data_IF_338941775164
#
_entry.id   IF_338941775164
#
_cell.length_a   1.000
_cell.length_b   1.000
_cell.length_c   1.000
_cell.angle_alpha   90.00
_cell.angle_beta   90.00
_cell.angle_gamma   90.00
#
_symmetry.space_group_name_H-M   'P 1'
#
loop_
_entity.id
_entity.type
_entity.pdbx_description
1 polymer ?
#
# COMPACT_ATOMS: atom_id res chain seq x y z
N UNK A 1 -18.85 -47.27 24.06
CA UNK A 1 -18.85 -46.11 25.03
C UNK A 1 -17.03 -45.40 24.83
N UNK A 2 -16.30 -46.56 24.50
CA UNK A 2 -15.05 -45.71 24.40
C UNK A 2 -14.84 -45.10 23.36
N UNK A 3 -14.98 -45.48 22.13
CA UNK A 3 -15.34 -44.38 20.86
C UNK A 3 -15.64 -42.62 20.91
N UNK A 4 -16.74 -42.51 22.08
CA UNK A 4 -17.10 -41.51 22.09
C UNK A 4 -16.94 -40.30 22.74
N UNK A 5 -15.57 -40.94 24.11
CA UNK A 5 -15.12 -40.27 24.58
C UNK A 5 -14.01 -39.44 23.82
N UNK A 6 -13.00 -40.87 22.82
CA UNK A 6 -12.33 -40.33 22.06
C UNK A 6 -12.46 -39.07 21.06
N UNK A 7 -13.57 -39.17 20.33
CA UNK A 7 -13.93 -38.24 19.82
C UNK A 7 -13.73 -36.97 20.49
N UNK A 8 -14.45 -36.57 21.90
CA UNK A 8 -14.88 -35.51 22.49
C UNK A 8 -13.14 -35.51 22.60
N UNK A 9 -11.86 -35.86 23.08
CA UNK A 9 -10.53 -35.61 23.00
C UNK A 9 -10.27 -34.64 22.11
N UNK A 10 -10.39 -35.55 20.87
CA UNK A 10 -9.71 -35.08 19.86
C UNK A 10 -10.24 -33.73 19.37
N UNK A 11 -11.87 -33.37 19.83
CA UNK A 11 -12.35 -32.34 19.08
C UNK A 11 -11.98 -31.39 20.72
N UNK A 12 -11.90 -31.79 21.68
CA UNK A 12 -11.10 -30.48 22.65
C UNK A 12 -9.95 -30.25 21.82
N UNK A 13 -8.90 -30.72 21.77
CA UNK A 13 -7.46 -30.72 21.34
C UNK A 13 -7.67 -29.75 19.95
N UNK A 14 -8.44 -30.47 19.28
CA UNK A 14 -8.40 -29.33 18.20
C UNK A 14 -9.74 -28.12 18.38
N UNK A 15 -10.18 -27.58 18.94
CA UNK A 15 -10.01 -26.18 19.91
C UNK A 15 -9.23 -25.41 20.30
N UNK A 16 -8.59 -26.30 21.65
CA UNK A 16 -7.25 -25.45 22.25
C UNK A 16 -6.16 -25.19 20.80
N UNK A 17 -6.06 -26.24 20.02
CA UNK A 17 -5.01 -25.81 18.77
C UNK A 17 -5.83 -24.61 18.19
N UNK A 18 -6.98 -24.55 17.82
CA UNK A 18 -7.51 -23.52 17.10
C UNK A 18 -7.36 -21.80 17.86
N UNK A 19 -7.46 -22.13 19.21
CA UNK A 19 -7.42 -21.42 20.44
C UNK A 19 -6.15 -20.75 20.95
N UNK A 20 -4.98 -21.69 20.36
CA UNK A 20 -3.60 -21.00 20.66
C UNK A 20 -3.20 -21.05 19.03
N UNK A 21 -3.70 -20.42 18.54
CA UNK A 21 -3.15 -19.78 17.26
C UNK A 21 -3.36 -17.94 17.89
N UNK A 22 -2.42 -18.02 18.16
CA UNK A 22 -2.13 -15.93 18.83
C UNK A 22 -2.43 -15.79 17.41
N UNK A 23 -3.78 -14.93 17.26
CA UNK A 23 -4.24 -13.61 16.74
C UNK A 23 -2.51 -12.88 16.81
N UNK A 24 -2.11 -13.05 15.46
CA UNK A 24 -0.95 -12.31 15.60
C UNK A 24 -1.17 -10.37 16.16
N UNK A 25 -0.75 -10.54 17.15
CA UNK A 25 -0.33 -9.12 17.80
C UNK A 25 0.40 -8.36 16.57
N UNK A 26 -0.31 -7.28 16.26
CA UNK A 26 0.06 -6.73 15.50
C UNK A 26 1.63 -5.90 15.84
N UNK A 27 2.73 -6.61 15.40
CA UNK A 27 3.93 -6.77 15.71
C UNK A 27 4.73 -5.04 15.19
N UNK A 28 4.03 -4.49 14.19
CA UNK A 28 4.73 -3.40 13.65
C UNK A 28 3.37 -1.72 13.67
N UNK A 29 4.03 -0.90 13.79
CA UNK A 29 3.11 0.00 13.49
C UNK A 29 1.92 0.56 12.51
N UNK A 30 2.96 -0.08 10.88
CA UNK A 30 2.41 -0.36 10.04
C UNK A 30 0.85 -1.33 9.62
N UNK A 31 1.11 -2.50 10.26
CA UNK A 31 0.17 -3.82 10.65
C UNK A 31 -1.37 -2.77 11.19
N UNK A 32 -0.53 -2.05 12.33
CA UNK A 32 -2.22 -1.36 12.91
C UNK A 32 -2.18 0.18 12.43
N UNK A 33 -1.81 0.41 11.55
CA UNK A 33 -2.22 1.42 10.78
C UNK A 33 -3.49 0.93 9.37
N UNK A 34 -2.91 -0.32 8.69
CA UNK A 34 -3.32 -0.99 8.07
C UNK A 34 -4.71 -1.42 8.63
N UNK A 35 -4.51 -2.25 9.54
CA UNK A 35 -6.25 -2.20 10.54
C UNK A 35 -6.67 -1.32 10.24
N UNK A 36 -6.57 -0.23 10.91
CA UNK A 36 -7.12 0.67 11.40
C UNK A 36 -7.97 1.46 10.36
N UNK A 37 -7.07 1.52 9.27
CA UNK A 37 -8.03 1.92 8.02
C UNK A 37 -8.52 1.06 7.08
N UNK A 38 -8.54 -0.75 7.45
CA UNK A 38 -9.39 -1.42 6.90
C UNK A 38 -11.06 -1.21 7.93
N UNK A 39 -10.73 -1.27 8.87
CA UNK A 39 -11.93 -1.06 9.47
C UNK A 39 -12.78 0.50 9.78
N UNK A 40 -12.09 1.34 9.45
CA UNK A 40 -13.46 2.54 8.68
C UNK A 40 -13.55 2.21 7.48
N UNK A 41 -12.62 1.72 6.54
CA UNK A 41 -13.47 1.61 5.04
C UNK A 41 -14.39 0.79 5.33
N UNK A 42 -14.25 -0.48 5.82
CA UNK A 42 -15.63 -1.23 6.02
C UNK A 42 -16.68 -0.70 6.76
N UNK A 43 -16.66 0.07 7.62
CA UNK A 43 -17.93 0.60 8.37
C UNK A 43 -18.17 2.07 7.55
N UNK A 44 -17.47 2.71 6.41
CA UNK A 44 -18.14 3.42 5.42
C UNK A 44 -19.07 2.66 4.49
N UNK A 45 -18.72 1.67 4.07
CA UNK A 45 -19.29 1.02 3.07
C UNK A 45 -20.28 0.23 3.79
N UNK A 46 -20.51 -0.62 4.72
CA UNK A 46 -21.64 -0.86 5.44
C UNK A 46 -22.54 0.12 5.75
N UNK A 47 -21.93 1.52 6.28
CA UNK A 47 -23.18 2.50 6.11
C UNK A 47 -23.89 3.18 4.97
N UNK A 48 -23.08 3.38 3.86
CA UNK A 48 -24.20 3.70 2.69
C UNK A 48 -25.11 2.66 2.12
N UNK A 49 -23.73 1.09 1.90
CA UNK A 49 -25.19 0.10 1.86
C UNK A 49 -26.28 -0.16 2.72
N UNK A 50 -26.57 0.16 4.13
CA UNK A 50 -27.13 0.34 4.92
C UNK A 50 -28.32 0.97 4.77
N UNK A 51 -27.70 2.42 4.80
CA UNK A 51 -28.37 4.12 4.66
C UNK A 51 -27.82 4.78 3.64
N UNK A 52 -27.73 4.83 2.19
CA UNK A 52 -27.39 5.44 1.31
C UNK A 52 -28.09 7.57 1.72
N UNK A 53 -27.28 7.85 1.96
CA UNK A 53 -27.57 9.13 1.86
C UNK A 53 -26.34 9.76 1.03
N UNK A 54 -26.91 11.43 0.12
CA UNK A 54 -26.03 12.00 -1.09
C UNK A 54 -24.77 12.40 -0.50
N UNK A 55 -24.72 12.63 0.57
CA UNK A 55 -23.42 13.00 1.86
C UNK A 55 -22.83 11.84 1.67
N UNK A 56 -23.46 10.46 1.97
CA UNK A 56 -22.22 9.13 1.79
C UNK A 56 -21.78 8.66 0.86
N UNK A 57 -22.94 8.60 0.09
CA UNK A 57 -22.34 8.56 -1.47
C UNK A 57 -21.42 9.71 -1.97
N UNK A 58 -21.40 10.99 -1.77
CA UNK A 58 -20.31 11.74 -1.99
C UNK A 58 -19.10 11.04 -1.19
N UNK A 59 -18.67 11.35 0.06
CA UNK A 59 -17.97 10.78 0.82
C UNK A 59 -17.49 9.34 0.06
N UNK A 60 -18.07 8.15 -0.58
CA UNK A 60 -17.38 7.33 -1.04
C UNK A 60 -16.71 7.29 -2.43
N UNK A 61 -17.51 8.57 -2.99
CA UNK A 61 -16.89 8.84 -4.47
C UNK A 61 -15.50 9.53 -4.31
N UNK A 62 -15.64 10.05 -3.31
CA UNK A 62 -14.02 11.05 -2.91
C UNK A 62 -13.14 9.98 -2.54
N UNK A 63 -13.63 9.08 -1.64
CA UNK A 63 -12.39 8.00 -1.32
C UNK A 63 -11.72 7.21 -2.50
N UNK A 64 -13.11 6.65 -3.48
CA UNK A 64 -12.40 6.10 -4.17
C UNK A 64 -11.87 6.37 -5.53
N UNK A 65 -11.84 8.46 -5.72
CA UNK A 65 -10.83 8.77 -6.08
C UNK A 65 -9.76 8.84 -5.58
N UNK A 66 -9.40 9.38 -4.22
CA UNK A 66 -8.18 8.83 -3.77
C UNK A 66 -7.67 8.20 -3.99
N UNK A 67 -8.30 6.62 -3.90
CA UNK A 67 -7.75 5.64 -3.50
C UNK A 67 -6.95 5.09 -5.06
N UNK A 68 -7.62 5.47 -6.52
CA UNK A 68 -6.86 5.06 -7.54
C UNK A 68 -6.19 6.23 -8.05
N UNK A 69 -6.17 7.69 -7.30
CA UNK A 69 -5.03 8.67 -7.74
C UNK A 69 -3.71 7.94 -6.92
N UNK A 70 -3.82 7.68 -5.42
CA UNK A 70 -2.90 7.18 -4.81
C UNK A 70 -2.04 5.87 -5.30
N UNK A 71 -2.97 4.91 -6.05
CA UNK A 71 -2.37 3.79 -6.81
C UNK A 71 -1.55 4.41 -8.23
N UNK A 72 -2.42 5.65 -8.50
CA UNK A 72 -1.76 5.60 -10.00
C UNK A 72 -0.31 6.17 -9.79
N UNK A 73 -0.51 6.97 -8.71
CA UNK A 73 1.10 7.86 -8.56
C UNK A 73 2.01 6.64 -7.64
N UNK A 74 2.39 5.50 -6.65
CA UNK A 74 2.54 4.36 -6.34
C UNK A 74 3.34 3.58 -7.66
N UNK A 75 2.18 3.64 -8.90
CA UNK A 75 3.10 2.72 -9.64
C UNK A 75 3.52 3.81 -10.73
N UNK A 76 3.82 5.39 -11.10
CA UNK A 76 4.76 6.04 -11.49
C UNK A 76 5.87 5.86 -10.89
N UNK A 77 5.72 6.04 -9.01
CA UNK A 77 6.91 5.91 -7.95
C UNK A 77 7.42 4.79 -8.27
N UNK A 78 7.16 3.62 -8.29
CA UNK A 78 7.36 2.53 -8.32
C UNK A 78 8.25 2.11 -9.91
N UNK A 79 7.85 2.38 -10.62
CA UNK A 79 8.44 2.57 -12.10
C UNK A 79 9.55 3.40 -11.44
N UNK A 80 9.78 4.43 -11.51
CA UNK A 80 11.15 5.27 -11.10
C UNK A 80 12.29 4.51 -10.56
N UNK A 81 11.68 3.82 -9.32
CA UNK A 81 12.35 3.12 -7.95
C UNK A 81 12.99 1.96 -8.69
N UNK A 82 12.48 1.11 -9.47
CA UNK A 82 12.90 -0.13 -10.41
C UNK A 82 13.56 0.25 -11.92
N UNK A 83 13.86 1.00 -12.15
CA UNK A 83 14.46 1.51 -13.62
C UNK A 83 15.95 1.66 -12.79
N UNK A 84 16.69 1.28 -13.79
CA UNK A 84 18.07 0.84 -13.58
C UNK A 84 18.84 2.75 -14.65
N UNK A 85 18.28 2.40 -15.61
CA UNK A 85 18.80 4.21 -16.44
C UNK A 85 18.31 5.46 -15.41
N UNK A 86 19.02 6.25 -15.07
CA UNK A 86 18.88 7.02 -14.35
C UNK A 86 18.44 8.65 -14.84
N UNK A 87 18.05 8.71 -16.38
CA UNK A 87 17.53 9.32 -17.05
C UNK A 87 16.18 8.87 -17.13
N UNK A 88 15.83 8.04 -17.57
CA UNK A 88 14.58 7.07 -17.46
C UNK A 88 14.02 7.55 -16.06
N UNK A 89 14.51 7.01 -15.14
CA UNK A 89 14.16 7.58 -13.98
C UNK A 89 13.51 9.02 -13.36
N UNK A 90 14.49 9.61 -13.61
CA UNK A 90 14.30 10.98 -13.81
C UNK A 90 13.03 11.45 -14.56
N UNK A 91 13.10 10.51 -15.48
CA UNK A 91 11.51 11.09 -16.34
C UNK A 91 10.11 10.20 -15.60
N UNK A 92 10.15 9.03 -15.25
CA UNK A 92 9.03 9.04 -14.10
C UNK A 92 8.90 9.39 -13.39
N UNK A 93 10.07 10.08 -12.73
CA UNK A 93 9.73 11.32 -11.30
C UNK A 93 9.46 12.62 -11.34
N UNK A 94 9.75 12.99 -12.78
CA UNK A 94 9.05 13.99 -13.61
C UNK A 94 7.29 14.09 -13.85
N UNK A 95 7.31 12.65 -14.28
CA UNK A 95 5.83 12.17 -14.40
C UNK A 95 4.74 12.33 -13.17
N UNK A 96 5.32 11.58 -12.62
CA UNK A 96 5.11 11.64 -10.81
C UNK A 96 4.67 12.71 -10.15
N UNK A 97 6.10 13.45 -10.75
CA UNK A 97 5.33 15.02 -10.35
C UNK A 97 4.56 15.99 -10.32
N UNK A 98 4.24 15.89 -12.36
CA UNK A 98 3.45 16.17 -12.91
C UNK A 98 2.01 16.19 -12.19
N UNK A 99 1.93 14.23 -12.22
CA UNK A 99 0.73 13.76 -11.84
C UNK A 99 0.14 14.62 -10.38
N UNK A 100 1.11 15.15 -9.22
CA UNK A 100 0.96 15.14 -7.81
C UNK A 100 0.23 16.69 -8.00
N UNK A 101 1.01 17.29 -9.08
CA UNK A 101 1.10 18.82 -9.34
C UNK A 101 -0.90 19.39 -9.48
N UNK A 102 -0.84 18.20 -11.33
CA UNK A 102 -2.51 18.41 -11.92
C UNK A 102 -3.41 18.23 -10.80
N UNK A 103 -3.66 16.90 -9.72
CA UNK A 103 -4.27 16.60 -9.30
C UNK A 103 -4.60 16.87 -7.72
N UNK A 104 -3.36 18.22 -7.47
CA UNK A 104 -3.44 18.88 -6.20
C UNK A 104 -3.94 17.77 -5.02
N UNK A 105 -3.00 16.56 -5.47
CA UNK A 105 -2.67 15.54 -4.42
C UNK A 105 -1.30 14.70 -3.73
N UNK A 106 -1.04 14.35 -2.71
CA UNK A 106 0.18 14.51 -1.95
C UNK A 106 1.30 15.15 -2.06
N UNK A 107 1.00 16.67 -2.15
CA UNK A 107 1.55 17.50 -2.44
C UNK A 107 3.16 17.77 -1.75
N UNK A 108 3.17 17.30 -0.16
CA UNK A 108 4.03 17.03 0.45
C UNK A 108 5.35 15.51 -0.10
N UNK A 109 4.86 14.70 -1.16
CA UNK A 109 5.89 13.84 -1.56
C UNK A 109 6.73 14.62 -2.84
N UNK A 110 6.27 15.56 -3.39
CA UNK A 110 6.98 17.17 -3.82
C UNK A 110 8.82 17.41 -3.55
N UNK A 111 8.88 17.19 -2.19
CA UNK A 111 10.53 17.12 -1.72
C UNK A 111 10.83 16.13 -2.42
N UNK A 112 10.49 14.80 -1.47
CA UNK A 112 10.99 13.56 -1.17
C UNK A 112 11.33 13.07 -3.04
N UNK A 113 10.27 14.06 -4.16
CA UNK A 113 10.86 13.22 -5.59
C UNK A 113 12.03 14.27 -6.06
N UNK A 114 11.94 15.78 -5.51
CA UNK A 114 13.12 16.42 -6.26
C UNK A 114 14.46 15.83 -5.78
N UNK A 115 14.27 15.59 -4.09
CA UNK A 115 15.90 14.90 -3.75
C UNK A 115 16.35 13.51 -4.29
N UNK A 116 15.13 12.84 -4.91
CA UNK A 116 15.51 11.55 -5.72
C UNK A 116 16.15 11.59 -6.90
N UNK A 117 15.45 12.82 -7.51
CA UNK A 117 16.10 13.45 -8.99
C UNK A 117 17.46 14.24 -8.79
N UNK A 118 17.77 14.59 -7.48
CA UNK A 118 18.57 15.30 -7.21
C UNK A 118 19.76 14.33 -6.73
N UNK A 119 19.39 13.13 -6.79
CA UNK A 119 20.39 12.08 -6.36
C UNK A 119 21.00 11.11 -7.37
N UNK A 120 20.12 11.11 -8.64
CA UNK A 120 20.43 10.59 -9.94
C UNK A 120 20.86 11.63 -10.54
N UNK A 121 20.95 12.63 -10.48
CA UNK A 121 21.80 13.49 -11.75
C UNK A 121 22.78 13.63 -10.86
N UNK A 122 23.41 13.42 -9.48
CA UNK A 122 24.54 13.86 -9.04
C UNK A 122 25.62 12.32 -9.32
N UNK A 123 24.60 11.23 -9.65
CA UNK A 123 25.39 9.84 -9.83
C UNK A 123 26.10 9.76 -10.92
N UNK A 124 27.73 9.63 -11.43
CA UNK A 124 27.86 10.03 -12.62
C UNK A 124 27.51 8.43 -13.69
N UNK A 125 27.16 8.67 -14.56
CA UNK A 125 26.72 7.30 -15.12
C UNK A 125 27.70 6.67 -14.98
N UNK A 126 27.68 5.96 -14.27
CA UNK A 126 28.60 4.28 -14.39
C UNK A 126 29.31 4.12 -15.66
N UNK A 127 30.45 4.74 -16.09
CA UNK A 127 30.98 3.87 -17.30
C UNK A 127 31.20 3.05 -17.16
N UNK A 128 30.77 1.88 -17.76
CA UNK A 128 31.16 0.58 -17.89
C UNK A 128 32.79 0.94 -18.77
N UNK A 129 33.58 1.02 -18.33
CA UNK A 129 34.71 0.37 -19.28
C UNK A 129 34.44 -0.38 -19.76
N UNK A 130 34.47 -0.42 -21.32
CA UNK A 130 34.51 -1.65 -22.17
C UNK A 130 35.62 -2.01 -22.28
N UNK A 131 36.44 -2.87 -21.04
CA UNK A 131 37.86 -3.32 -21.29
C UNK A 131 37.62 -4.08 -22.55
N UNK A 132 38.03 -3.56 -23.76
CA UNK A 132 38.22 -4.38 -24.90
C UNK A 132 39.33 -4.08 -25.72
N UNK A 133 40.23 -5.43 -25.68
CA UNK A 133 41.37 -5.67 -25.96
C UNK A 133 42.70 -4.72 -26.19
#
# INVERSE_FOLDING_TARGET
MIQLGLVVVVIIILILYLKSRPEKEPSSELELKADLLEREVMRLLEEVKKKSTPIKMKRLEIEIQRFQKARRLDELLGKAEREKDPQNAIDYYLEAFSFIKKNNFELERKQEIEEKIKILQQSPPTRISSGKR
#
